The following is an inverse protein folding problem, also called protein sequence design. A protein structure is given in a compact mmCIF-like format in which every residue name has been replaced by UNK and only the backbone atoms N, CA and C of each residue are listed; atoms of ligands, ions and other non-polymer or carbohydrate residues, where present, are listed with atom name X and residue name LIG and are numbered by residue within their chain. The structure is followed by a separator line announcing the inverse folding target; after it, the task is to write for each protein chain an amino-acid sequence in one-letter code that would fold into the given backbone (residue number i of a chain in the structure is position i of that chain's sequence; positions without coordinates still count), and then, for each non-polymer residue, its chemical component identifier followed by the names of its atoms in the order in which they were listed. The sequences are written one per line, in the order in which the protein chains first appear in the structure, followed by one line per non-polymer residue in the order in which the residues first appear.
data_IF_232287800004
#
_entry.id   IF_232287800004
#
_cell.length_a   1.000
_cell.length_b   1.000
_cell.length_c   1.000
_cell.angle_alpha   90.00
_cell.angle_beta   90.00
_cell.angle_gamma   90.00
#
_symmetry.space_group_name_H-M   'P 1'
#
loop_
_entity.id
_entity.type
_entity.pdbx_description
1 polymer ?
#
# COMPACT_ATOMS: atom_id res chain seq x y z
N UNK A 1 -3.76 -22.65 3.31
CA UNK A 1 -4.08 -21.37 3.09
C UNK A 1 -5.65 -21.64 2.58
N UNK A 2 -7.02 -21.14 2.97
CA UNK A 2 -8.14 -21.14 1.63
C UNK A 2 -8.05 -20.02 1.03
N UNK A 3 -7.67 -20.13 -0.31
CA UNK A 3 -7.66 -19.19 -1.58
C UNK A 3 -8.74 -18.23 -1.42
N UNK A 4 -8.63 -17.11 -0.73
CA UNK A 4 -9.64 -16.41 -0.67
C UNK A 4 -10.10 -16.39 -2.35
N UNK A 5 -11.31 -16.53 -2.69
CA UNK A 5 -11.92 -16.61 -4.04
C UNK A 5 -12.76 -15.26 -4.39
N UNK A 6 -11.50 -14.47 -4.17
CA UNK A 6 -11.82 -12.68 -4.56
C UNK A 6 -12.02 -12.60 -6.14
N UNK A 7 -12.85 -11.61 -6.66
CA UNK A 7 -12.59 -11.52 -8.09
C UNK A 7 -11.48 -10.94 -8.33
N UNK A 8 -11.12 -10.54 -9.71
CA UNK A 8 -9.77 -9.89 -9.79
C UNK A 8 -10.30 -8.31 -9.86
N UNK A 9 -9.33 -7.99 -9.34
CA UNK A 9 -9.29 -6.11 -9.41
C UNK A 9 -9.46 -5.65 -9.96
N UNK A 10 -9.93 -4.64 -9.91
CA UNK A 10 -10.52 -3.57 -11.13
C UNK A 10 -9.26 -2.86 -11.71
N UNK A 11 -9.28 -2.74 -13.79
CA UNK A 11 -8.00 -2.39 -13.82
C UNK A 11 -7.25 -1.08 -13.29
N UNK A 12 -8.48 -0.19 -12.67
CA UNK A 12 -7.51 0.83 -12.30
C UNK A 12 -6.77 0.48 -10.65
N UNK A 13 -6.23 -0.55 -10.60
CA UNK A 13 -5.84 -1.12 -9.18
C UNK A 13 -4.93 -2.05 -9.98
N UNK A 14 -4.57 -2.12 -10.60
CA UNK A 14 -3.37 -2.73 -11.59
C UNK A 14 -2.08 -2.49 -11.48
N UNK A 15 -2.11 -1.23 -11.47
CA UNK A 15 -0.69 -0.62 -10.91
C UNK A 15 -0.75 -0.89 -9.05
N UNK A 16 -1.74 0.54 -8.45
CA UNK A 16 -1.30 0.43 -7.00
C UNK A 16 -1.51 -0.60 -6.15
N UNK A 17 -1.72 -1.79 -6.93
CA UNK A 17 -2.10 -2.61 -5.90
C UNK A 17 -0.60 -3.46 -5.95
N UNK A 18 0.24 -3.94 -6.42
CA UNK A 18 1.56 -4.36 -6.71
C UNK A 18 2.53 -3.37 -6.21
N UNK A 19 2.53 -1.46 -6.60
CA UNK A 19 3.01 -0.69 -6.13
C UNK A 19 2.96 -0.63 -4.01
N UNK A 20 2.09 -0.64 -3.90
CA UNK A 20 2.14 -0.74 -2.53
C UNK A 20 2.58 -1.82 -1.87
N UNK A 21 1.97 -3.13 -2.20
CA UNK A 21 2.82 -4.26 -2.01
C UNK A 21 3.84 -3.95 -1.87
N UNK A 22 5.09 -3.72 -3.01
CA UNK A 22 6.17 -3.33 -2.85
C UNK A 22 6.58 -2.66 -1.70
N UNK A 23 5.83 -1.50 -1.42
CA UNK A 23 5.82 -0.67 -0.54
C UNK A 23 6.25 -1.08 0.93
N UNK A 24 5.18 -2.02 0.88
CA UNK A 24 4.62 -3.06 2.02
C UNK A 24 5.66 -3.57 2.41
N UNK A 25 6.32 -4.56 2.03
CA UNK A 25 7.39 -5.26 1.98
C UNK A 25 9.05 -4.53 2.78
N UNK A 26 9.04 -3.43 2.34
CA UNK A 26 10.10 -2.99 2.88
C UNK A 26 9.57 -1.60 4.09
N UNK A 27 8.39 -1.93 4.36
CA UNK A 27 7.96 -0.57 5.38
C UNK A 27 8.62 -0.81 6.69
N UNK A 28 8.57 -0.18 7.93
CA UNK A 28 9.47 -0.02 8.75
C UNK A 28 8.33 0.14 10.33
N UNK A 29 8.14 -1.15 11.28
CA UNK A 29 7.18 -1.47 12.27
C UNK A 29 7.82 -0.68 13.41
N UNK A 30 6.80 -0.26 14.00
CA UNK A 30 6.75 -0.11 15.49
C UNK A 30 5.90 -0.39 16.31
N UNK A 31 6.23 -1.01 17.67
CA UNK A 31 5.55 -1.91 18.47
C UNK A 31 4.70 -2.75 17.54
N UNK A 32 4.61 -3.18 16.80
CA UNK A 32 3.97 -4.29 15.86
C UNK A 32 3.16 -3.77 14.99
N UNK A 33 2.70 -2.46 14.88
CA UNK A 33 1.88 -1.34 14.04
C UNK A 33 2.91 -0.67 12.69
N UNK A 34 2.51 -1.27 11.46
CA UNK A 34 3.57 -0.22 10.31
C UNK A 34 3.44 1.15 10.36
N UNK A 35 4.93 1.77 10.14
CA UNK A 35 4.87 3.53 10.33
C UNK A 35 3.86 3.61 8.60
N UNK A 36 3.35 4.68 8.73
CA UNK A 36 2.79 5.48 7.95
C UNK A 36 3.49 5.97 6.56
N UNK A 37 3.14 5.17 5.14
CA UNK A 37 4.21 5.60 4.02
C UNK A 37 4.25 7.06 3.72
N UNK A 38 5.03 7.95 3.75
CA UNK A 38 5.43 9.17 3.26
C UNK A 38 5.25 9.30 2.40
N UNK A 39 4.78 10.21 1.54
CA UNK A 39 4.61 10.65 -0.02
C UNK A 39 6.07 10.79 -0.43
N UNK A 40 7.09 11.29 0.51
CA UNK A 40 8.18 10.88 -0.62
C UNK A 40 8.98 9.62 -0.49
N UNK A 41 8.60 8.57 0.35
CA UNK A 41 8.70 7.19 0.28
C UNK A 41 8.35 6.44 -0.95
N UNK A 42 7.18 6.95 -1.35
CA UNK A 42 6.12 6.86 -2.62
C UNK A 42 6.41 6.87 -3.96
N UNK A 43 7.54 8.65 -4.08
CA UNK A 43 8.27 9.06 -4.78
C UNK A 43 9.06 8.54 -5.83
N UNK A 44 10.57 8.44 -4.43
CA UNK A 44 11.13 7.50 -4.23
C UNK A 44 11.22 6.23 -4.50
N UNK A 45 10.97 5.22 -4.50
CA UNK A 45 10.11 3.75 -4.55
C UNK A 45 9.88 4.31 -6.33
N UNK A 46 9.12 5.05 -6.90
CA UNK A 46 9.00 5.14 -8.49
C UNK A 46 10.38 5.41 -9.32
N UNK A 47 10.69 6.66 -8.62
CA UNK A 47 12.02 6.80 -9.32
C UNK A 47 13.07 5.38 -9.40
N UNK A 48 13.74 5.10 -8.14
CA UNK A 48 14.01 3.77 -8.06
C UNK A 48 13.88 2.70 -8.84
N UNK A 49 12.62 2.44 -9.00
CA UNK A 49 12.08 1.36 -9.78
C UNK A 49 11.95 1.59 -11.09
N UNK A 50 12.02 3.21 -11.41
CA UNK A 50 11.83 3.17 -13.32
C UNK A 50 9.92 3.28 -13.13
N UNK A 51 9.09 3.19 -12.37
CA UNK A 51 8.19 2.79 -12.78
C UNK A 51 7.53 4.02 -12.82
N UNK A 52 6.48 4.59 -13.88
CA UNK A 52 6.34 5.79 -14.13
C UNK A 52 4.81 5.54 -13.06
N UNK A 53 4.49 6.53 -12.20
CA UNK A 53 3.26 6.88 -11.09
C UNK A 53 3.07 7.96 -11.70
N UNK A 54 1.42 7.98 -11.67
CA UNK A 54 0.67 8.89 -11.99
C UNK A 54 0.48 9.43 -10.99
N UNK A 55 -0.12 10.82 -10.92
CA UNK A 55 -0.99 11.20 -9.88
C UNK A 55 -2.62 10.72 -9.58
N UNK A 56 -2.73 10.09 -10.02
CA UNK A 56 -3.97 9.18 -9.74
C UNK A 56 -3.63 8.04 -9.11
N UNK A 57 -2.48 7.09 -9.56
CA UNK A 57 -1.64 5.84 -8.97
C UNK A 57 -1.12 6.28 -7.07
N UNK A 58 -0.71 7.69 -7.53
CA UNK A 58 -0.59 8.30 -6.19
C UNK A 58 -1.21 8.29 -5.13
N UNK A 59 -2.16 8.76 -5.89
CA UNK A 59 -3.53 9.10 -4.71
C UNK A 59 -3.95 7.52 -4.28
N UNK A 60 -4.32 6.59 -5.23
CA UNK A 60 -4.78 5.02 -4.59
C UNK A 60 -3.42 4.53 -3.55
N UNK A 61 -2.54 4.69 -3.89
CA UNK A 61 -1.46 4.27 -2.99
C UNK A 61 -1.27 4.72 -1.58
N UNK A 62 -1.83 6.19 -1.70
CA UNK A 62 -2.21 6.81 -0.32
C UNK A 62 -2.98 6.35 0.46
N UNK A 63 -4.12 5.99 -0.44
CA UNK A 63 -5.66 5.96 -0.17
C UNK A 63 -5.84 4.11 0.39
N UNK A 64 -4.92 3.33 -0.07
CA UNK A 64 -5.06 2.38 0.34
C UNK A 64 -3.85 2.47 1.73
N UNK A 65 -3.00 3.08 1.92
CA UNK A 65 -2.88 3.11 2.74
C UNK A 65 -3.05 3.31 4.03
N UNK A 66 -3.99 4.16 4.05
CA UNK A 66 -4.46 4.80 5.20
C UNK A 66 -5.79 3.81 5.06
N UNK A 67 -6.40 3.16 4.35
CA UNK A 67 -7.19 1.89 4.55
C UNK A 67 -6.83 0.64 5.52
N UNK A 68 -5.68 0.32 5.17
CA UNK A 68 -4.60 -0.79 5.68
C UNK A 68 -4.47 -0.07 6.80
N UNK A 69 -3.66 1.18 7.15
CA UNK A 69 -3.81 1.21 8.98
C UNK A 69 -4.86 1.42 9.48
N UNK A 70 -6.14 2.11 9.10
CA UNK A 70 -7.53 2.09 9.77
C UNK A 70 -7.72 0.84 10.43
N UNK A 71 -7.50 -0.32 8.98
CA UNK A 71 -8.27 -1.75 9.53
C UNK A 71 -6.98 -2.59 10.97
N UNK A 72 -5.53 -2.35 10.23
CA UNK A 72 -5.14 -2.66 11.38
C UNK A 72 -5.40 -2.22 13.24
N UNK A 73 -5.18 -1.00 13.16
CA UNK A 73 -5.75 -0.29 14.17
C UNK A 73 -6.94 -0.61 14.90
N UNK A 74 -8.07 -1.23 13.96
CA UNK A 74 -9.72 -1.14 14.55
C UNK A 74 -9.34 -3.01 14.89
N UNK A 75 -8.80 -3.58 14.57
CA UNK A 75 -8.72 -5.34 14.94
C UNK A 75 -7.70 -5.38 15.99
N UNK A 76 -6.94 -4.33 16.81
CA UNK A 76 -5.77 -4.36 18.38
C UNK A 76 -7.14 -4.39 18.98
N UNK A 77 -7.04 -4.79 19.51
CA UNK A 77 -8.15 -5.39 20.90
C UNK A 77 -7.37 -4.50 21.72
N UNK A 78 -7.89 -3.60 22.55
CA UNK A 78 -7.89 -3.03 23.84
C UNK A 78 -7.55 -3.48 25.03
#
# INVERSE_FOLDING_TARGET
MPELDLPPPPPELHFALPAFRDLCNRRPFSQGVPLPLPATEILAWSQLTGQRMTQRDFTLVTVLDHAWLKAIRSEEPH
#
